data_IF_079585414405
#
_entry.id   IF_079585414405
#
_cell.length_a   1.000
_cell.length_b   1.000
_cell.length_c   1.000
_cell.angle_alpha   90.00
_cell.angle_beta   90.00
_cell.angle_gamma   90.00
#
_symmetry.space_group_name_H-M   'P 1'
#
loop_
_entity.id
_entity.type
_entity.pdbx_description
1 polymer ?
#
# COMPACT_ATOMS: atom_id res chain seq x y z
N UNK A 1 -6.01 -22.96 15.32
CA UNK A 1 -4.54 -22.58 13.87
C UNK A 1 -4.15 -21.51 13.67
N UNK A 2 -2.45 -21.73 13.77
CA UNK A 2 -2.18 -19.46 13.64
C UNK A 2 -2.84 -19.04 12.28
N UNK A 3 -2.65 -18.18 12.48
CA UNK A 3 -3.20 -17.27 11.45
C UNK A 3 -2.10 -17.04 9.96
N UNK A 4 -2.86 -16.90 8.64
CA UNK A 4 -2.16 -16.75 8.00
C UNK A 4 -1.10 -15.81 8.55
N UNK A 5 -1.08 -14.39 8.60
CA UNK A 5 0.41 -13.99 9.12
C UNK A 5 1.04 -14.74 10.13
N UNK A 6 1.26 -15.08 10.61
CA UNK A 6 1.52 -15.80 12.02
C UNK A 6 2.52 -16.83 11.08
N UNK A 7 1.80 -17.94 10.44
CA UNK A 7 2.14 -18.91 9.52
C UNK A 7 3.09 -18.21 8.86
N UNK A 8 3.07 -16.78 7.97
CA UNK A 8 4.19 -16.06 7.24
C UNK A 8 5.19 -15.34 8.19
N UNK A 9 5.15 -14.95 8.80
CA UNK A 9 6.37 -14.45 9.58
C UNK A 9 7.02 -15.72 10.31
N UNK A 10 6.74 -16.85 10.81
CA UNK A 10 7.39 -17.93 10.91
C UNK A 10 8.56 -18.34 9.43
N UNK A 11 7.77 -18.65 8.31
CA UNK A 11 8.52 -18.78 7.11
C UNK A 11 10.11 -17.71 6.42
N UNK A 12 9.43 -16.72 6.98
CA UNK A 12 10.61 -15.34 7.10
C UNK A 12 11.49 -15.50 7.94
N UNK A 13 11.35 -15.42 8.80
CA UNK A 13 12.10 -15.31 10.14
C UNK A 13 13.57 -15.94 9.74
N UNK A 14 13.66 -16.93 9.10
CA UNK A 14 15.42 -17.44 8.99
C UNK A 14 16.17 -16.90 7.43
N UNK A 15 15.29 -16.49 6.77
CA UNK A 15 15.48 -15.82 5.59
C UNK A 15 16.83 -14.69 5.93
N UNK A 16 17.65 -14.20 4.60
CA UNK A 16 17.95 -13.40 4.59
C UNK A 16 16.82 -12.23 3.80
N UNK A 17 17.24 -10.63 3.99
CA UNK A 17 16.50 -9.85 3.39
C UNK A 17 16.22 -9.81 2.30
N UNK A 18 17.08 -10.27 1.00
CA UNK A 18 16.76 -10.23 -0.44
C UNK A 18 15.73 -11.37 -0.30
N UNK A 19 16.43 -12.91 0.26
CA UNK A 19 15.13 -13.97 0.00
C UNK A 19 14.09 -13.45 0.95
N UNK A 20 13.88 -13.22 1.89
CA UNK A 20 12.80 -12.96 2.05
C UNK A 20 11.45 -11.60 1.34
N UNK A 21 12.43 -10.24 0.78
CA UNK A 21 11.53 -9.68 -0.11
C UNK A 21 10.52 -10.61 -1.52
N UNK A 22 11.81 -12.10 -1.78
CA UNK A 22 11.50 -12.32 -2.89
C UNK A 22 10.69 -13.06 -2.67
N UNK A 23 10.51 -14.42 -1.32
CA UNK A 23 9.62 -15.06 -0.73
C UNK A 23 8.03 -14.04 -0.70
N UNK A 24 7.97 -12.58 -0.58
CA UNK A 24 7.28 -12.12 -0.01
C UNK A 24 6.52 -11.51 -1.11
N UNK A 25 7.42 -10.98 -2.31
CA UNK A 25 6.53 -10.79 -3.07
C UNK A 25 5.42 -11.93 -4.16
N UNK A 26 6.55 -13.00 -4.38
CA UNK A 26 5.82 -14.08 -4.73
C UNK A 26 4.94 -14.45 -4.05
N UNK A 27 4.21 -14.64 -2.87
CA UNK A 27 3.22 -15.09 -2.27
C UNK A 27 1.88 -13.98 -1.90
N UNK A 28 2.73 -12.43 -2.06
CA UNK A 28 1.48 -11.75 -2.74
C UNK A 28 0.69 -11.25 -4.20
N UNK A 29 1.88 -11.80 -5.21
CA UNK A 29 1.23 -12.48 -7.01
C UNK A 29 0.42 -13.19 -6.47
N UNK A 30 0.78 -14.99 -6.05
CA UNK A 30 0.17 -15.64 -5.58
C UNK A 30 -1.30 -15.61 -5.28
N UNK A 31 -1.46 -14.84 -4.22
CA UNK A 31 -2.69 -14.24 -3.38
C UNK A 31 -3.64 -13.49 -3.83
N UNK A 32 -3.18 -12.61 -5.31
CA UNK A 32 -3.72 -11.58 -5.86
C UNK A 32 -5.10 -12.22 -6.48
N UNK A 33 -5.90 -11.50 -6.07
CA UNK A 33 -7.54 -11.63 -6.36
C UNK A 33 -8.20 -12.72 -5.86
N UNK A 34 -7.30 -13.06 -4.58
CA UNK A 34 -7.88 -14.45 -3.77
C UNK A 34 -8.54 -13.87 -2.49
N UNK A 35 -9.91 -15.06 -1.88
CA UNK A 35 -10.41 -14.10 -0.49
C UNK A 35 -9.28 -14.35 0.65
N UNK A 36 -7.96 -15.19 0.62
CA UNK A 36 -6.61 -15.78 0.99
C UNK A 36 -6.26 -13.83 1.53
N UNK A 37 -5.80 -13.33 0.20
CA UNK A 37 -5.50 -12.18 0.29
C UNK A 37 -5.75 -10.95 1.61
N UNK A 38 -7.10 -10.96 1.56
CA UNK A 38 -8.45 -10.13 2.20
C UNK A 38 -7.79 -10.16 3.62
N UNK A 39 -8.33 -12.13 3.56
CA UNK A 39 -8.00 -12.32 5.20
C UNK A 39 -6.27 -11.97 5.90
N UNK A 40 -5.29 -12.44 4.90
CA UNK A 40 -4.35 -11.86 5.65
C UNK A 40 -3.98 -10.34 5.70
N UNK A 41 -4.43 -9.57 4.21
CA UNK A 41 -4.52 -8.04 4.77
C UNK A 41 -5.03 -7.93 6.44
N UNK A 42 -6.60 -8.35 6.35
CA UNK A 42 -7.51 -8.03 7.80
C UNK A 42 -6.09 -8.39 8.64
N UNK A 43 -5.46 -9.42 8.81
CA UNK A 43 -4.75 -9.80 10.31
C UNK A 43 -3.29 -8.70 10.43
N UNK A 44 -3.07 -8.36 9.26
CA UNK A 44 -1.67 -7.91 9.21
C UNK A 44 -2.43 -6.16 10.04
N UNK A 45 -3.42 -5.98 9.80
CA UNK A 45 -3.75 -4.68 10.09
C UNK A 45 -3.80 -4.08 11.54
N UNK A 46 -4.31 -5.44 12.35
CA UNK A 46 -4.19 -5.33 13.76
C UNK A 46 -2.24 -5.53 14.60
N UNK A 47 -1.80 -5.40 13.57
CA UNK A 47 0.05 -5.87 14.30
C UNK A 47 0.61 -4.78 14.55
N UNK A 48 1.94 -4.94 15.39
CA UNK A 48 2.42 -3.83 15.18
C UNK A 48 2.73 -3.23 13.77
N UNK A 49 4.07 -2.21 13.80
CA UNK A 49 4.71 -1.27 12.89
C UNK A 49 4.84 -2.55 11.21
N UNK A 50 5.58 -3.31 11.96
CA UNK A 50 6.33 -4.05 10.95
C UNK A 50 5.37 -4.76 10.37
N UNK A 51 3.94 -5.22 11.32
CA UNK A 51 2.75 -6.39 10.51
C UNK A 51 2.28 -5.57 9.50
N UNK A 52 2.04 -3.84 9.83
CA UNK A 52 1.44 -2.96 8.86
C UNK A 52 2.12 -2.32 7.79
N UNK A 53 3.63 -2.78 8.12
CA UNK A 53 4.43 -2.09 6.62
C UNK A 53 4.48 -3.55 5.78
N UNK A 54 4.22 -4.98 6.26
CA UNK A 54 4.12 -6.08 5.30
C UNK A 54 2.59 -5.98 4.41
N UNK A 55 1.51 -5.91 5.51
CA UNK A 55 0.45 -5.09 4.57
C UNK A 55 0.67 -3.99 3.77
N UNK A 56 1.12 -3.24 3.99
CA UNK A 56 1.75 -2.19 2.59
C UNK A 56 2.08 -3.26 1.61
N UNK A 57 3.36 -3.80 2.05
CA UNK A 57 3.77 -4.44 0.99
C UNK A 57 3.05 -5.47 0.08
N UNK A 58 2.35 -6.37 0.69
CA UNK A 58 1.60 -7.04 0.12
C UNK A 58 0.47 -6.31 -0.57
N UNK A 59 -0.09 -5.33 -0.05
CA UNK A 59 -1.46 -4.91 -0.99
C UNK A 59 -0.80 -4.20 -2.60
N UNK A 60 0.54 -3.42 -2.11
CA UNK A 60 0.93 -2.87 -3.22
C UNK A 60 1.86 -4.00 -4.69
N UNK A 61 2.43 -4.92 -3.77
CA UNK A 61 2.56 -5.85 -4.86
C UNK A 61 1.14 -6.90 -5.88
N UNK A 62 0.28 -6.93 -4.91
CA UNK A 62 -1.16 -8.03 -5.11
C UNK A 62 -1.59 -6.48 -6.45
N UNK A 63 -1.46 -5.10 -6.12
CA UNK A 63 -2.61 -4.36 -7.09
C UNK A 63 -3.78 -3.75 -5.83
N UNK A 64 -4.00 -4.48 -4.89
CA UNK A 64 -5.03 -4.35 -3.80
C UNK A 64 -5.32 -3.07 -3.16
N UNK A 65 -5.66 -1.97 -4.28
CA UNK A 65 -6.07 -0.48 -3.96
C UNK A 65 -6.58 -0.18 -2.89
N UNK A 66 -7.53 -0.63 -2.32
CA UNK A 66 -8.34 -0.51 -0.99
C UNK A 66 -7.20 -0.30 -0.08
N UNK A 67 -6.85 -1.71 -0.05
CA UNK A 67 -5.45 -1.71 1.18
C UNK A 67 -4.36 -0.54 1.24
N UNK A 68 -4.46 -0.36 -0.45
CA UNK A 68 -3.36 0.76 0.15
C UNK A 68 -4.12 1.66 0.34
N UNK A 69 -4.79 2.58 0.17
CA UNK A 69 -5.40 3.87 0.40
C UNK A 69 -6.08 3.65 2.01
N UNK A 70 -6.77 2.50 2.08
CA UNK A 70 -6.64 2.60 3.75
C UNK A 70 -5.55 2.96 4.41
N UNK A 71 -4.42 2.92 4.28
CA UNK A 71 -3.10 3.30 4.82
C UNK A 71 -2.60 4.40 4.90
N UNK A 72 -3.39 5.56 3.96
CA UNK A 72 -3.48 6.43 3.88
C UNK A 72 -3.97 7.57 5.50
N UNK A 73 -4.77 6.43 6.19
CA UNK A 73 -4.67 6.33 7.55
C UNK A 73 -4.25 6.02 8.56
N UNK A 74 -3.29 5.37 8.41
CA UNK A 74 -2.08 4.60 9.29
C UNK A 74 -1.76 5.86 10.12
N UNK A 75 -1.70 5.66 11.58
CA UNK A 75 -1.17 6.70 12.34
C UNK A 75 0.30 7.00 12.48
N UNK A 76 0.91 5.98 11.83
CA UNK A 76 2.62 6.38 11.16
C UNK A 76 2.60 6.74 9.92
N UNK A 77 3.60 8.06 10.18
CA UNK A 77 3.37 9.05 8.96
C UNK A 77 4.48 8.50 7.85
N UNK A 78 5.12 7.73 8.32
CA UNK A 78 6.27 6.78 7.52
C UNK A 78 5.45 6.09 6.44
N UNK A 79 4.02 5.09 7.07
CA UNK A 79 3.83 4.03 6.37
C UNK A 79 2.77 5.00 5.00
N UNK A 80 2.27 6.01 5.78
CA UNK A 80 1.46 6.91 4.75
C UNK A 80 2.26 7.25 3.77
N UNK A 81 3.23 7.78 3.97
CA UNK A 81 4.38 8.92 2.64
C UNK A 81 4.25 7.53 1.83
N UNK A 82 4.84 6.17 2.31
CA UNK A 82 5.34 5.08 1.34
C UNK A 82 3.55 4.55 0.69
N UNK A 83 2.92 4.45 1.04
CA UNK A 83 1.30 4.42 0.79
C UNK A 83 0.67 5.02 -0.64
N UNK A 84 0.78 6.63 -0.21
CA UNK A 84 1.08 7.60 -1.29
C UNK A 84 2.01 7.32 -2.53
N UNK A 85 2.97 6.80 -2.17
CA UNK A 85 4.20 7.44 -3.29
C UNK A 85 3.73 5.95 -4.29
N UNK A 86 3.51 4.68 -3.06
CA UNK A 86 2.77 3.52 -4.09
C UNK A 86 1.63 3.59 -4.83
N UNK A 87 0.38 4.55 -4.18
CA UNK A 87 -0.57 4.65 -5.19
C UNK A 87 -0.63 5.42 -6.40
N UNK A 88 0.31 6.51 -6.34
CA UNK A 88 0.50 7.34 -7.04
C UNK A 88 1.55 6.62 -8.68
N UNK A 89 2.13 5.52 -7.96
CA UNK A 89 2.86 5.00 -9.05
C UNK A 89 2.16 4.05 -9.69
N UNK A 90 1.10 3.51 -9.22
CA UNK A 90 0.23 2.26 -9.78
C UNK A 90 0.06 2.44 -10.89
N UNK A 91 -0.62 3.48 -10.92
CA UNK A 91 -1.32 4.20 -12.06
C UNK A 91 -1.42 5.40 -12.63
N UNK A 92 -2.23 6.29 -13.60
CA UNK A 92 -2.30 7.28 -13.72
C UNK A 92 -3.92 7.48 -12.70
N UNK A 93 -3.71 8.58 -11.91
CA UNK A 93 -4.51 9.06 -10.75
C UNK A 93 -5.40 10.46 -11.58
N UNK A 94 -6.11 10.34 -11.91
CA UNK A 94 -7.25 11.28 -12.00
C UNK A 94 -7.16 12.57 -11.01
N UNK A 95 -6.82 14.20 -11.72
CA UNK A 95 -6.82 14.78 -11.15
C UNK A 95 -7.89 15.32 -9.44
N UNK A 96 -9.19 14.46 -10.16
CA UNK A 96 -10.69 14.76 -9.06
C UNK A 96 -10.22 13.37 -8.32
N UNK A 97 -9.56 12.18 -8.38
CA UNK A 97 -9.19 11.32 -7.13
C UNK A 97 -8.08 11.87 -6.41
N UNK A 98 -7.55 12.71 -6.80
CA UNK A 98 -6.24 12.96 -6.03
C UNK A 98 -6.63 14.35 -5.06
N UNK A 99 -7.85 15.01 -5.28
CA UNK A 99 -8.31 16.47 -5.05
C UNK A 99 -9.52 15.58 -3.44
N UNK A 100 -10.08 14.58 -4.20
CA UNK A 100 -10.79 14.10 -3.04
C UNK A 100 -9.82 13.36 -1.61
N UNK A 101 -8.97 12.80 -2.24
CA UNK A 101 -7.61 12.72 -1.22
C UNK A 101 -7.07 13.04 -0.36
N UNK A 102 -6.38 14.31 -0.75
CA UNK A 102 -6.15 15.21 -0.70
C UNK A 102 -6.94 16.43 0.42
N UNK A 103 -8.45 16.45 0.08
CA UNK A 103 -9.50 17.84 0.72
C UNK A 103 -9.07 17.72 2.19
N UNK A 104 -8.55 16.13 2.70
CA UNK A 104 -8.76 16.49 4.60
C UNK A 104 -7.47 15.26 4.94
N UNK A 105 -6.58 15.92 3.87
CA UNK A 105 -5.29 15.17 4.43
C UNK A 105 -4.39 15.63 5.16
N UNK A 106 -3.72 15.63 5.98
CA UNK A 106 -3.02 16.33 6.89
C UNK A 106 -1.62 17.03 5.82
N UNK A 107 -1.57 18.25 6.64
CA UNK A 107 -0.36 19.24 5.72
C UNK A 107 0.76 18.21 5.25
N UNK A 108 1.33 17.58 5.57
CA UNK A 108 2.72 16.60 5.38
C UNK A 108 2.24 16.12 4.25
N UNK A 109 1.38 15.17 3.88
CA UNK A 109 0.39 13.88 3.08
C UNK A 109 -0.13 14.75 1.89
N UNK A 110 -0.28 16.29 1.95
CA UNK A 110 -0.08 17.22 0.67
C UNK A 110 1.11 17.35 0.14
N UNK A 111 1.96 17.94 1.06
CA UNK A 111 3.20 18.38 0.81
C UNK A 111 4.47 17.06 0.03
N UNK A 112 3.58 15.51 0.51
CA UNK A 112 4.47 14.83 -0.31
C UNK A 112 3.65 14.41 -1.51
N UNK A 113 2.40 14.69 -1.47
CA UNK A 113 1.69 14.41 -2.74
C UNK A 113 2.38 15.53 -4.01
N UNK A 114 2.72 16.71 -3.44
CA UNK A 114 2.71 17.99 -4.36
C UNK A 114 4.59 17.81 -4.51
N UNK A 115 5.28 17.00 -4.19
CA UNK A 115 6.82 16.27 -3.98
C UNK A 115 6.53 15.60 -5.30
N UNK A 116 5.94 14.70 -5.18
CA UNK A 116 5.76 13.50 -6.39
C UNK A 116 5.31 14.30 -7.20
N UNK A 117 4.64 14.92 -7.77
CA UNK A 117 3.69 15.39 -8.75
C UNK A 117 4.72 16.31 -9.39
N UNK A 118 5.52 17.38 -8.65
CA UNK A 118 6.81 18.04 -9.11
C UNK A 118 7.92 17.10 -9.91
N UNK A 119 7.72 15.79 -9.34
CA UNK A 119 8.88 15.04 -9.73
C UNK A 119 8.47 14.07 -11.23
N UNK A 120 7.29 14.59 -11.49
CA UNK A 120 7.22 13.73 -12.93
C UNK A 120 6.40 13.13 -12.76
N UNK A 121 5.45 12.78 -11.67
CA UNK A 121 4.21 11.62 -11.83
C UNK A 121 3.15 12.93 -12.31
N UNK A 122 2.69 12.53 -13.33
CA UNK A 122 1.66 13.19 -13.86
C UNK A 122 0.12 12.70 -13.67
N UNK A 123 -0.14 13.48 -12.94
CA UNK A 123 -2.30 13.24 -12.45
C UNK A 123 -2.80 13.07 -14.06
N UNK A 124 -3.62 12.16 -14.50
CA UNK A 124 -4.43 12.64 -16.24
C UNK A 124 -5.70 13.54 -15.60
N UNK A 125 -5.43 14.53 -16.86
CA UNK A 125 -6.48 15.29 -16.49
C UNK A 125 -7.78 14.75 -17.20
N UNK A 126 -8.53 14.73 -15.95
CA UNK A 126 -9.77 13.78 -16.57
C UNK A 126 -10.53 15.19 -17.43
N UNK A 127 -10.69 14.97 -18.61
CA UNK A 127 -11.63 15.38 -19.91
C UNK A 127 -13.07 14.95 -19.37
N UNK A 128 -13.63 15.91 -18.24
CA UNK A 128 -15.38 15.67 -18.16
C UNK A 128 -15.47 16.32 -19.47
N UNK A 129 -15.91 15.60 -20.00
CA UNK A 129 -17.21 15.24 -20.83
C UNK A 129 -18.31 16.25 -20.84
N UNK A 130 -18.53 16.89 -21.56
CA UNK A 130 -20.08 17.93 -21.27
C UNK A 130 -21.16 17.06 -20.91
#
# INVERSE_FOLDING_TARGET
MPGLSAALLTEINPLARPERLRLLARRARELAGTPALDALLAELRTGDTFHRELRLFFATVAGHRDAVIATLADPDPELQSIALGGWLRSRPVTAGELWDLLADAPARLRRTAYRALRGGISAAATTSGL
#
